data_IF_978773330712
#
_entry.id   IF_978773330712
#
_cell.length_a   1.000
_cell.length_b   1.000
_cell.length_c   1.000
_cell.angle_alpha   90.00
_cell.angle_beta   90.00
_cell.angle_gamma   90.00
#
_symmetry.space_group_name_H-M   'P 1'
#
loop_
_entity.id
_entity.type
_entity.pdbx_description
1 polymer ?
#
# COMPACT_ATOMS: atom_id res chain seq x y z
N UNK A 1 12.20 2.38 -6.67
CA UNK A 1 12.99 2.82 -5.72
C UNK A 1 11.47 2.59 -4.42
N UNK A 2 11.32 1.78 -3.40
CA UNK A 2 10.88 1.77 -2.53
C UNK A 2 10.71 3.18 -2.05
N UNK A 3 9.33 2.97 -1.95
CA UNK A 3 8.60 4.73 -0.94
C UNK A 3 8.34 4.43 0.22
N UNK A 4 7.71 3.42 0.74
CA UNK A 4 7.91 3.25 2.29
C UNK A 4 8.92 2.70 2.94
N UNK A 5 9.43 3.41 3.83
CA UNK A 5 10.42 2.81 4.84
C UNK A 5 10.67 1.49 5.42
N UNK A 6 11.41 0.67 6.02
CA UNK A 6 11.75 -0.56 6.67
C UNK A 6 10.77 -0.01 7.52
N UNK A 7 11.44 0.78 8.41
CA UNK A 7 10.55 0.73 9.91
C UNK A 7 8.78 1.40 9.88
N UNK A 8 8.11 2.15 8.73
CA UNK A 8 6.94 1.72 8.55
C UNK A 8 6.21 0.83 7.75
N UNK A 9 7.05 -0.13 7.46
CA UNK A 9 7.16 -1.85 6.86
C UNK A 9 6.51 -2.17 7.65
N UNK A 10 7.67 -2.63 8.82
CA UNK A 10 7.43 -3.34 9.86
C UNK A 10 6.34 -3.02 10.83
N UNK A 11 6.10 -1.89 10.91
CA UNK A 11 4.80 -1.38 11.80
C UNK A 11 3.55 -1.91 11.11
N UNK A 12 3.28 -1.20 9.33
CA UNK A 12 2.25 -1.52 9.08
C UNK A 12 2.10 -3.71 8.98
N UNK A 13 2.98 -4.07 9.08
CA UNK A 13 3.25 -5.61 9.11
C UNK A 13 2.13 -6.06 10.52
N UNK A 14 2.70 -5.88 11.81
CA UNK A 14 2.64 -5.54 12.75
C UNK A 14 1.03 -5.44 12.77
N UNK A 15 0.36 -4.04 12.66
CA UNK A 15 -1.37 -3.63 12.51
C UNK A 15 -1.86 -4.41 11.67
N UNK A 16 -1.44 -5.17 11.01
CA UNK A 16 -2.22 -6.33 9.62
C UNK A 16 -2.48 -7.58 10.47
N UNK A 17 -1.73 -7.99 11.16
CA UNK A 17 -2.05 -9.27 12.13
C UNK A 17 -3.43 -8.99 12.68
N UNK A 18 -3.72 -7.89 13.03
CA UNK A 18 -5.48 -7.51 14.02
C UNK A 18 -6.32 -7.52 12.50
N UNK A 19 -6.31 -7.61 11.12
CA UNK A 19 -7.30 -7.40 10.05
C UNK A 19 -7.85 -9.00 10.23
N UNK A 20 -9.01 -8.58 11.00
CA UNK A 20 -10.32 -10.00 10.86
C UNK A 20 -10.58 -10.58 9.52
N UNK A 21 -10.82 -9.87 8.62
CA UNK A 21 -11.26 -10.20 6.96
C UNK A 21 -10.16 -9.23 6.33
N UNK A 22 -9.95 -9.93 4.78
CA UNK A 22 -9.46 -9.33 4.02
C UNK A 22 -9.76 -8.48 3.26
N UNK A 23 -8.78 -7.18 2.99
CA UNK A 23 -9.37 -6.02 2.57
C UNK A 23 -8.61 -5.43 1.01
N UNK A 24 -9.48 -4.42 0.40
CA UNK A 24 -9.11 -4.03 -1.19
C UNK A 24 -8.88 -2.80 -1.05
N UNK A 25 -7.84 -2.21 -1.29
CA UNK A 25 -7.33 -1.23 -2.06
C UNK A 25 -7.71 -0.83 -3.15
N UNK A 26 -8.20 0.18 -3.33
CA UNK A 26 -9.33 0.51 -4.67
C UNK A 26 -8.33 1.87 -5.10
N UNK A 27 -7.45 1.78 -6.10
CA UNK A 27 -6.77 3.24 -6.31
C UNK A 27 -7.40 3.71 -7.87
N UNK A 28 -7.84 4.89 -8.08
CA UNK A 28 -8.38 5.40 -9.09
C UNK A 28 -7.10 6.45 -8.92
N UNK A 29 -6.74 6.42 -10.28
CA UNK A 29 -5.35 6.88 -10.82
C UNK A 29 -5.52 7.60 -12.41
N UNK A 30 -4.40 8.27 -13.14
CA UNK A 30 -4.74 9.09 -14.63
C UNK A 30 -3.33 9.34 -14.87
N UNK A 31 -2.56 9.05 -15.83
CA UNK A 31 -1.50 9.26 -16.18
C UNK A 31 -1.36 10.89 -17.01
N UNK A 32 -1.86 11.61 -16.69
CA UNK A 32 -2.05 13.11 -17.30
C UNK A 32 -2.25 14.12 -15.99
N UNK A 33 -1.97 14.61 -15.89
CA UNK A 33 -2.02 16.42 -14.93
C UNK A 33 -2.48 15.70 -13.19
N UNK A 34 -1.65 14.52 -13.11
CA UNK A 34 -1.49 13.96 -11.50
C UNK A 34 -0.33 13.82 -11.15
N UNK A 35 0.01 14.72 -10.44
CA UNK A 35 1.87 14.79 -9.79
C UNK A 35 1.90 13.95 -8.58
N UNK A 36 1.35 13.29 -8.04
CA UNK A 36 1.31 11.88 -6.94
C UNK A 36 0.35 10.52 -7.78
N UNK A 37 -0.08 10.73 -8.99
CA UNK A 37 -0.83 9.10 -9.14
C UNK A 37 0.24 7.93 -9.09
N UNK A 38 1.41 7.89 -9.50
CA UNK A 38 2.65 7.50 -9.86
C UNK A 38 2.84 6.76 -8.19
N UNK A 39 3.29 7.89 -7.31
CA UNK A 39 3.65 7.33 -6.11
C UNK A 39 2.35 6.93 -5.37
N UNK A 40 1.37 7.59 -5.40
CA UNK A 40 0.76 6.42 -5.00
C UNK A 40 -0.31 5.37 -4.83
N UNK A 41 -0.06 5.17 -6.43
CA UNK A 41 0.37 3.58 -7.16
C UNK A 41 1.11 2.97 -6.08
N UNK A 42 2.64 3.14 -6.24
CA UNK A 42 3.65 2.33 -5.56
C UNK A 42 3.30 2.15 -4.51
N UNK A 43 3.02 2.74 -3.41
CA UNK A 43 2.52 2.99 -2.10
C UNK A 43 1.49 1.97 -1.74
N UNK A 44 0.65 2.20 -2.60
CA UNK A 44 -0.66 0.98 -2.42
C UNK A 44 -0.05 -0.10 -2.84
N UNK A 45 0.55 -0.43 -3.59
CA UNK A 45 1.40 -2.06 -4.52
C UNK A 45 2.18 -2.05 -3.24
N UNK A 46 3.19 -1.58 -2.77
CA UNK A 46 3.71 -2.17 -1.80
C UNK A 46 3.25 -2.27 -0.53
N UNK A 47 1.88 -1.48 0.03
CA UNK A 47 1.19 -1.98 0.96
C UNK A 47 0.76 -3.42 1.02
N UNK A 48 0.31 -3.29 0.12
CA UNK A 48 -0.68 -5.00 -0.86
C UNK A 48 0.39 -5.87 -0.63
N UNK A 49 1.79 -5.69 -0.92
CA UNK A 49 2.76 -6.74 -0.75
C UNK A 49 2.95 -7.09 0.85
N UNK A 50 2.77 -6.35 1.66
CA UNK A 50 3.05 -6.96 2.98
C UNK A 50 2.47 -7.62 3.79
N UNK A 51 0.86 -7.70 3.34
CA UNK A 51 -0.13 -8.84 4.49
C UNK A 51 -0.97 -10.04 2.90
N UNK A 52 -0.85 -10.68 2.96
CA UNK A 52 -1.94 -11.72 2.06
C UNK A 52 -3.23 -11.35 2.30
N UNK A 53 -3.42 -10.69 3.24
CA UNK A 53 -5.27 -9.93 3.32
C UNK A 53 -5.45 -8.89 2.78
N UNK A 54 -4.19 -8.19 2.05
CA UNK A 54 -4.90 -6.98 1.59
C UNK A 54 -4.59 -7.47 0.09
N UNK A 55 -5.48 -6.83 -0.79
CA UNK A 55 -5.87 -6.85 -2.53
C UNK A 55 -5.79 -5.92 -2.71
#
# INVERSE_FOLDING_TARGET
MALLREEDKQHLINEFKALDAPAKVIVFTQEFECQYCRETRMIAEEVSALSDKIS
#
